data_IF_196768799845
#
_entry.id   IF_196768799845
#
_cell.length_a   1.000
_cell.length_b   1.000
_cell.length_c   1.000
_cell.angle_alpha   90.00
_cell.angle_beta   90.00
_cell.angle_gamma   90.00
#
_symmetry.space_group_name_H-M   'P 1'
#
loop_
_entity.id
_entity.type
_entity.pdbx_description
1 polymer ?
#
# COMPACT_ATOMS: atom_id res chain seq x y z
N UNK A 1 -13.06 1.07 18.89
CA UNK A 1 -13.90 0.76 17.59
C UNK A 1 -14.16 -0.38 16.99
N UNK A 2 -14.96 -0.26 16.38
CA UNK A 2 -15.48 -1.53 15.85
C UNK A 2 -15.21 -1.29 14.11
N UNK A 3 -13.69 -1.56 13.91
CA UNK A 3 -13.11 -1.32 12.49
C UNK A 3 -13.66 -2.24 11.20
N UNK A 4 -13.72 -2.23 10.28
CA UNK A 4 -14.63 -2.82 8.65
C UNK A 4 -12.90 -2.44 8.02
N UNK A 5 -12.59 -3.87 7.82
CA UNK A 5 -11.10 -3.76 6.65
C UNK A 5 -11.63 -4.59 5.49
N UNK A 6 -11.46 -4.54 4.76
CA UNK A 6 -11.63 -4.65 3.29
C UNK A 6 -10.28 -5.63 2.73
N UNK A 7 -9.48 -6.89 2.16
CA UNK A 7 -8.60 -6.65 2.07
C UNK A 7 -7.59 -7.22 3.35
N UNK A 8 -8.58 -7.81 4.25
CA UNK A 8 -7.84 -8.17 5.65
C UNK A 8 -6.86 -9.26 5.71
N UNK A 9 -6.85 -10.01 4.68
CA UNK A 9 -5.95 -11.78 4.08
C UNK A 9 -4.69 -10.92 3.13
N UNK A 10 -4.85 -9.71 2.99
CA UNK A 10 -3.79 -9.46 2.21
C UNK A 10 -2.37 -8.59 2.80
N UNK A 11 -1.23 -8.61 2.56
CA UNK A 11 0.42 -8.37 3.64
C UNK A 11 -0.15 -7.36 4.37
N UNK A 12 -0.77 -6.15 4.30
CA UNK A 12 -1.07 -4.95 4.79
C UNK A 12 -2.17 -5.15 5.35
N UNK A 13 -3.11 -5.75 5.44
CA UNK A 13 -4.27 -6.49 5.92
C UNK A 13 -4.22 -6.91 7.28
N UNK A 14 -3.22 -7.75 7.03
CA UNK A 14 -3.02 -8.95 8.34
C UNK A 14 -2.09 -8.07 9.13
N UNK A 15 -1.05 -7.13 8.94
CA UNK A 15 -0.12 -6.51 9.39
C UNK A 15 -0.83 -5.35 10.31
N UNK A 16 -2.12 -4.50 9.65
CA UNK A 16 -2.76 -3.51 10.43
C UNK A 16 -3.98 -4.25 11.56
N UNK A 17 -4.75 -5.34 10.62
CA UNK A 17 -5.29 -5.83 11.78
C UNK A 17 -4.74 -6.74 13.03
N UNK A 18 -3.72 -7.34 12.83
CA UNK A 18 -2.72 -7.36 14.00
C UNK A 18 -2.29 -6.39 14.88
N UNK A 19 -2.33 -5.48 14.84
CA UNK A 19 -1.80 -4.44 15.36
C UNK A 19 -2.99 -3.74 16.20
N UNK A 20 -4.38 -3.43 15.50
CA UNK A 20 -5.43 -3.05 15.73
C UNK A 20 -5.98 -3.86 16.77
N UNK A 21 -6.20 -5.12 16.44
CA UNK A 21 -6.49 -6.03 17.51
C UNK A 21 -6.07 -6.54 18.98
N UNK A 22 -4.49 -5.74 19.09
CA UNK A 22 -3.16 -5.94 20.04
C UNK A 22 -4.16 -4.38 20.96
N UNK A 23 -4.49 -3.24 20.05
CA UNK A 23 -5.26 -2.16 20.75
C UNK A 23 -6.33 -2.38 21.13
N UNK A 24 -6.53 -3.75 21.10
CA UNK A 24 -8.40 -3.71 21.87
C UNK A 24 -9.59 -3.52 21.16
N UNK A 25 -9.27 -3.20 19.13
CA UNK A 25 -10.05 -3.11 18.71
C UNK A 25 -11.09 -3.69 18.05
N UNK A 26 -12.88 -3.60 18.14
CA UNK A 26 -13.11 -4.95 17.78
C UNK A 26 -13.33 -4.78 15.83
N UNK A 27 -12.80 -5.97 15.40
CA UNK A 27 -12.37 -6.13 14.27
C UNK A 27 -13.47 -7.41 13.10
N UNK A 28 -13.68 -6.24 12.15
CA UNK A 28 -14.89 -7.42 10.99
C UNK A 28 -13.62 -7.39 9.39
N UNK A 29 -13.35 -8.21 9.50
CA UNK A 29 -12.84 -8.35 7.92
C UNK A 29 -13.18 -9.03 6.89
N UNK A 30 -13.26 -8.82 6.08
CA UNK A 30 -14.27 -9.05 4.52
C UNK A 30 -12.97 -10.04 3.82
N UNK A 31 -13.64 -11.17 3.14
CA UNK A 31 -12.81 -12.07 2.47
C UNK A 31 -13.75 -12.62 1.41
N UNK A 32 -13.43 -13.15 0.53
CA UNK A 32 -13.94 -13.88 -0.95
C UNK A 32 -13.93 -15.56 0.01
N UNK A 33 -13.33 -15.94 0.83
CA UNK A 33 -12.71 -17.06 1.72
C UNK A 33 -12.98 -16.95 2.85
N UNK A 34 -14.02 -16.15 4.05
CA UNK A 34 -14.25 -16.05 4.94
C UNK A 34 -13.55 -16.99 5.98
N UNK A 35 -14.19 -18.38 5.86
CA UNK A 35 -14.12 -19.48 6.78
C UNK A 35 -12.69 -20.54 6.57
N UNK A 36 -12.11 -20.34 5.03
CA UNK A 36 -10.60 -20.50 5.50
C UNK A 36 -9.77 -19.64 6.26
N UNK A 37 -10.09 -18.26 6.04
CA UNK A 37 -9.09 -16.91 6.66
C UNK A 37 -9.33 -17.31 8.09
N UNK A 38 -10.65 -17.36 9.06
CA UNK A 38 -10.94 -17.25 9.96
C UNK A 38 -9.81 -18.85 10.94
N UNK A 39 -9.94 -20.03 9.90
CA UNK A 39 -9.04 -21.17 10.43
C UNK A 39 -7.96 -21.13 10.25
N UNK A 40 -7.14 -19.71 9.43
CA UNK A 40 -5.49 -19.41 8.83
C UNK A 40 -4.94 -18.55 10.24
N UNK A 41 -5.77 -17.32 10.12
CA UNK A 41 -6.09 -16.50 11.26
C UNK A 41 -5.62 -16.49 12.76
N UNK A 42 -5.02 -16.10 13.41
CA UNK A 42 -4.89 -16.11 15.02
C UNK A 42 -5.59 -14.62 15.27
N UNK A 43 -5.71 -14.22 14.13
CA UNK A 43 -6.67 -12.77 15.09
C UNK A 43 -7.84 -12.91 15.39
N UNK A 44 -8.14 -12.24 16.58
CA UNK A 44 -9.74 -12.49 16.73
C UNK A 44 -10.50 -11.39 16.03
N UNK A 45 -11.14 -11.65 15.04
CA UNK A 45 -12.08 -11.01 14.35
C UNK A 45 -13.19 -11.64 13.78
N UNK A 46 -14.11 -11.01 13.53
CA UNK A 46 -15.84 -12.00 12.54
C UNK A 46 -15.04 -11.59 11.18
N UNK A 47 -14.62 -12.94 10.73
CA UNK A 47 -14.60 -13.01 8.70
C UNK A 47 -16.45 -12.92 8.24
N UNK A 48 -16.11 -12.14 7.18
CA UNK A 48 -17.33 -11.82 6.59
C UNK A 48 -17.23 -12.00 4.76
N UNK A 49 -18.21 -12.66 4.08
CA UNK A 49 -18.09 -12.61 2.80
C UNK A 49 -19.12 -11.59 2.07
N UNK A 50 -19.94 -11.26 2.64
CA UNK A 50 -21.10 -10.22 1.98
C UNK A 50 -20.85 -8.86 3.14
N UNK A 51 -20.77 -7.91 2.59
CA UNK A 51 -21.01 -6.51 3.31
C UNK A 51 -22.32 -6.80 4.63
N UNK A 52 -23.23 -7.19 3.71
CA UNK A 52 -24.28 -7.43 4.72
C UNK A 52 -24.70 -8.16 5.78
N UNK A 53 -23.66 -9.36 5.92
CA UNK A 53 -23.38 -10.00 6.82
C UNK A 53 -23.12 -9.01 8.36
N UNK A 54 -22.70 -7.94 8.18
CA UNK A 54 -22.38 -7.31 8.91
C UNK A 54 -23.57 -6.39 9.75
N UNK A 55 -23.86 -6.61 10.96
CA UNK A 55 -24.91 -6.59 11.65
C UNK A 55 -25.00 -5.69 13.04
N UNK A 56 -23.37 -5.16 13.20
CA UNK A 56 -23.08 -4.19 14.44
C UNK A 56 -22.58 -2.87 13.97
N UNK A 57 -22.62 -2.02 14.25
CA UNK A 57 -22.96 -0.58 13.92
C UNK A 57 -20.90 -0.42 13.75
N UNK A 58 -20.35 -0.06 12.39
CA UNK A 58 -19.04 0.07 12.30
C UNK A 58 -18.66 1.67 12.26
N UNK A 59 -17.80 1.97 12.76
CA UNK A 59 -16.57 3.43 13.34
C UNK A 59 -16.29 3.69 12.05
N UNK A 60 -14.92 2.57 11.62
CA UNK A 60 -14.15 3.16 10.58
C UNK A 60 -13.90 1.52 9.77
N UNK A 61 -13.68 2.43 8.18
CA UNK A 61 -13.73 1.72 7.26
C UNK A 61 -12.26 1.63 6.86
N UNK A 62 -11.49 0.50 6.46
CA UNK A 62 -9.92 0.28 5.95
C UNK A 62 -10.22 -0.37 4.87
N UNK A 63 -10.21 0.28 3.32
CA UNK A 63 -10.44 -0.05 2.39
C UNK A 63 -9.12 -0.74 1.39
N UNK A 64 -8.39 -1.71 2.22
CA UNK A 64 -7.30 -2.45 0.98
C UNK A 64 -7.42 -3.52 0.18
N UNK A 65 -8.49 -3.70 -0.12
CA UNK A 65 -8.62 -4.41 -1.82
C UNK A 65 -8.12 -3.92 -2.79
N UNK A 66 -7.63 -5.09 -3.50
CA UNK A 66 -6.71 -4.68 -5.08
C UNK A 66 -6.19 -5.87 -5.44
N UNK A 67 -6.19 -6.64 -6.59
CA UNK A 67 -5.75 -7.59 -7.01
C UNK A 67 -3.97 -7.28 -7.01
N UNK A 68 -3.35 -7.58 -7.03
CA UNK A 68 -2.13 -7.72 -7.21
C UNK A 68 -1.13 -7.24 -8.43
N UNK A 69 -0.77 -6.30 -8.32
CA UNK A 69 -0.40 -5.58 -9.44
C UNK A 69 0.68 -6.27 -10.76
N UNK A 70 1.35 -7.15 -9.95
CA UNK A 70 2.81 -7.84 -10.17
C UNK A 70 2.78 -9.53 -10.49
N UNK A 71 1.48 -9.77 -10.22
CA UNK A 71 1.57 -11.83 -10.54
C UNK A 71 1.23 -12.02 -12.02
N UNK A 72 0.58 -10.94 -12.72
CA UNK A 72 0.52 -11.58 -13.99
C UNK A 72 0.73 -10.17 -14.83
N UNK A 73 1.42 -10.62 -16.29
CA UNK A 73 1.25 -9.37 -17.31
C UNK A 73 0.27 -8.88 -17.36
N UNK A 74 0.10 -7.67 -17.83
CA UNK A 74 -0.92 -6.84 -17.94
C UNK A 74 -1.59 -6.87 -19.19
N UNK A 75 -2.76 -8.38 -19.92
CA UNK A 75 -3.19 -7.92 -20.67
C UNK A 75 -4.57 -7.43 -20.69
N UNK A 76 -5.44 -6.65 -21.70
CA UNK A 76 -6.39 -6.09 -21.67
C UNK A 76 -7.79 -6.47 -20.79
N UNK A 77 -7.49 -8.51 -20.23
CA UNK A 77 -8.21 -8.62 -19.55
C UNK A 77 -7.84 -8.38 -17.72
N UNK A 78 -6.59 -8.89 -18.14
CA UNK A 78 -5.76 -9.00 -16.39
C UNK A 78 -5.93 -6.85 -16.06
N UNK A 79 -5.84 -6.12 -17.15
CA UNK A 79 -6.60 -4.16 -16.41
C UNK A 79 -7.79 -4.51 -15.74
N UNK A 80 -8.65 -4.93 -16.99
CA UNK A 80 -9.99 -4.80 -16.45
C UNK A 80 -10.01 -5.64 -14.65
N UNK A 81 -9.90 -6.26 -14.70
CA UNK A 81 -9.40 -7.35 -13.10
C UNK A 81 -8.77 -6.33 -12.29
N UNK A 82 -7.81 -5.69 -13.02
CA UNK A 82 -6.94 -4.55 -11.86
C UNK A 82 -7.80 -3.63 -11.37
N UNK A 83 -8.69 -2.99 -12.17
CA UNK A 83 -9.48 -1.80 -12.51
C UNK A 83 -10.80 -2.23 -11.20
N UNK A 84 -11.70 -3.57 -11.43
CA UNK A 84 -12.59 -3.51 -11.21
C UNK A 84 -12.19 -3.84 -9.44
N UNK A 85 -11.21 -4.83 -9.38
CA UNK A 85 -11.36 -5.18 -7.94
C UNK A 85 -11.05 -3.83 -6.75
N UNK A 86 -10.79 -2.96 -7.33
CA UNK A 86 -10.51 -1.45 -6.76
C UNK A 86 -11.75 -0.89 -7.07
N UNK A 87 -12.47 -0.60 -8.08
CA UNK A 87 -13.29 0.50 -8.28
C UNK A 87 -14.71 0.13 -8.12
N UNK A 88 -14.78 -1.66 -8.01
CA UNK A 88 -16.37 -2.04 -7.91
C UNK A 88 -16.52 -2.55 -6.16
N UNK A 89 -15.42 -2.52 -5.76
CA UNK A 89 -15.20 -3.29 -4.23
C UNK A 89 -15.20 -1.83 -3.08
N UNK A 90 -14.97 -0.30 -3.93
CA UNK A 90 -14.84 1.21 -3.34
C UNK A 90 -16.55 0.94 -3.67
N UNK A 91 -17.44 0.91 -4.49
CA UNK A 91 -18.36 1.45 -4.99
C UNK A 91 -19.26 0.78 -4.26
N UNK A 92 -19.16 -0.65 -3.71
CA UNK A 92 -19.83 -1.71 -3.23
C UNK A 92 -19.85 -1.54 -1.40
N UNK A 93 -18.56 -0.89 -0.90
CA UNK A 93 -18.66 0.29 0.34
C UNK A 93 -19.21 1.00 0.18
N UNK A 94 -19.59 2.17 -0.53
CA UNK A 94 -20.00 2.97 -0.63
C UNK A 94 -21.53 2.89 -0.75
N UNK A 95 -22.27 2.00 -1.23
CA UNK A 95 -23.28 1.63 -1.38
C UNK A 95 -23.89 1.05 0.26
N UNK A 96 -22.61 0.08 0.68
CA UNK A 96 -23.08 -0.33 1.88
C UNK A 96 -23.19 0.67 2.99
N UNK A 97 -22.18 1.70 3.06
CA UNK A 97 -22.30 2.88 3.84
C UNK A 97 -23.73 3.14 3.54
N UNK A 98 -23.88 4.30 2.31
CA UNK A 98 -24.86 4.77 2.42
C UNK A 98 -26.58 3.77 2.94
N UNK A 99 -26.19 2.38 2.99
CA UNK A 99 -27.56 2.16 3.65
C UNK A 99 -27.49 1.89 5.43
N UNK A 100 -26.48 2.06 6.09
CA UNK A 100 -26.36 2.34 7.21
C UNK A 100 -27.18 3.11 8.05
N UNK A 101 -27.96 3.04 9.03
CA UNK A 101 -28.45 3.90 9.74
C UNK A 101 -27.78 5.25 10.56
N UNK A 102 -26.31 5.06 10.91
CA UNK A 102 -25.19 5.52 11.30
C UNK A 102 -24.15 5.29 10.45
N UNK A 103 -23.79 6.26 9.14
CA UNK A 103 -22.43 5.78 8.44
C UNK A 103 -21.26 5.57 9.31
N UNK A 104 -20.00 4.66 8.68
CA UNK A 104 -18.78 5.52 9.57
C UNK A 104 -18.67 6.20 9.87
N UNK A 105 -17.93 6.68 10.73
CA UNK A 105 -16.79 8.39 11.24
C UNK A 105 -15.89 8.92 10.50
N UNK A 106 -15.38 7.31 9.73
CA UNK A 106 -13.98 7.37 8.75
C UNK A 106 -13.81 6.29 7.42
N UNK A 107 -13.92 6.64 6.38
CA UNK A 107 -13.00 5.47 5.42
C UNK A 107 -11.86 6.18 5.07
N UNK A 108 -10.66 4.99 5.69
CA UNK A 108 -9.68 4.99 5.09
C UNK A 108 -9.53 4.16 3.89
N UNK A 109 -9.06 4.69 2.43
CA UNK A 109 -9.19 3.88 1.45
C UNK A 109 -7.33 4.14 0.57
N UNK A 110 -7.50 2.49 0.62
CA UNK A 110 -6.14 2.38 -0.04
C UNK A 110 -6.27 3.49 -1.82
N UNK A 111 -4.88 3.67 -2.02
CA UNK A 111 -4.42 4.55 -3.11
C UNK A 111 -2.72 3.88 -2.78
N UNK A 112 -1.99 4.45 -4.33
CA UNK A 112 -0.24 4.17 -4.33
C UNK A 112 0.57 5.57 -4.69
N UNK A 113 1.38 5.82 -4.23
CA UNK A 113 2.23 6.77 -4.68
C UNK A 113 2.28 6.60 -6.73
N UNK A 114 1.84 5.95 -7.38
CA UNK A 114 1.84 5.35 -9.01
C UNK A 114 0.82 6.13 -9.39
N UNK A 115 -0.17 7.40 -8.35
CA UNK A 115 -0.46 8.51 -8.62
C UNK A 115 0.17 9.41 -9.41
N UNK A 116 0.73 9.87 -9.22
CA UNK A 116 1.97 10.67 -9.37
C UNK A 116 2.26 10.06 -10.77
N UNK A 117 2.95 8.90 -11.28
CA UNK A 117 3.49 8.48 -12.45
C UNK A 117 4.53 8.67 -12.44
N UNK A 118 5.67 9.43 -13.39
CA UNK A 118 7.19 9.52 -13.38
C UNK A 118 7.44 10.82 -13.53
N UNK A 119 8.18 11.36 -12.27
CA UNK A 119 7.77 12.87 -12.05
C UNK A 119 9.58 13.23 -11.86
N UNK A 120 10.32 12.18 -13.13
CA UNK A 120 11.74 12.21 -12.76
C UNK A 120 12.57 12.85 -11.29
N UNK A 121 12.82 14.08 -11.17
CA UNK A 121 13.20 14.90 -10.20
C UNK A 121 12.62 15.58 -9.19
N UNK A 122 10.99 15.27 -9.88
CA UNK A 122 10.21 16.64 -8.67
C UNK A 122 9.88 15.85 -7.88
N UNK A 123 9.73 16.71 -6.58
CA UNK A 123 9.18 16.36 -5.51
C UNK A 123 7.81 15.95 -5.42
N UNK A 124 7.45 15.36 -5.28
CA UNK A 124 5.95 14.53 -5.21
C UNK A 124 4.93 14.67 -3.64
N UNK A 125 4.71 16.20 -3.61
CA UNK A 125 3.31 16.30 -1.92
C UNK A 125 2.28 15.80 -2.41
N UNK A 126 1.19 15.86 -1.55
CA UNK A 126 -0.08 15.38 -1.88
C UNK A 126 -0.46 16.24 -2.65
N UNK A 127 -0.22 17.43 -2.94
CA UNK A 127 -0.56 18.61 -3.85
C UNK A 127 -0.59 18.20 -5.16
N UNK A 128 0.46 17.51 -5.52
CA UNK A 128 1.20 17.26 -6.63
C UNK A 128 0.36 16.63 -7.94
N UNK A 129 -0.08 17.15 -9.01
CA UNK A 129 -1.47 16.46 -9.73
C UNK A 129 -0.96 15.15 -10.19
N UNK A 130 -1.91 14.55 -10.72
CA UNK A 130 -1.55 13.57 -10.77
C UNK A 130 -1.28 13.17 -12.41
N UNK A 131 0.05 11.70 -12.70
CA UNK A 131 0.49 11.68 -13.75
C UNK A 131 -0.86 10.85 -14.86
N UNK A 132 -0.09 10.84 -16.15
CA UNK A 132 -1.01 10.60 -17.20
C UNK A 132 -0.79 8.54 -18.06
N UNK A 133 0.17 8.23 -17.42
CA UNK A 133 0.12 6.64 -17.45
C UNK A 133 -0.89 5.95 -17.08
N UNK A 134 -1.15 4.67 -16.95
CA UNK A 134 -1.75 3.60 -17.18
C UNK A 134 -2.24 3.31 -15.45
N UNK A 135 -1.09 3.35 -14.49
CA UNK A 135 -0.99 3.08 -12.98
C UNK A 135 -1.98 4.34 -12.95
N UNK A 136 -1.28 5.40 -13.28
CA UNK A 136 -1.77 6.49 -12.60
C UNK A 136 -3.08 6.74 -13.18
N UNK A 137 -3.80 6.72 -14.12
CA UNK A 137 -5.20 6.63 -14.17
C UNK A 137 -5.89 5.48 -13.47
N UNK A 138 -5.73 4.41 -13.48
CA UNK A 138 -6.09 3.52 -12.38
C UNK A 138 -6.34 4.27 -10.86
N UNK A 139 -5.29 4.64 -9.83
CA UNK A 139 -5.33 5.12 -9.07
C UNK A 139 -6.08 6.43 -8.91
N UNK A 140 -6.13 7.20 -10.13
CA UNK A 140 -6.93 8.18 -10.14
C UNK A 140 -8.44 7.90 -9.99
N UNK A 141 -8.71 7.22 -10.57
CA UNK A 141 -9.98 6.24 -10.68
C UNK A 141 -10.57 6.16 -9.75
N UNK A 142 -9.84 5.12 -9.04
CA UNK A 142 -10.14 4.48 -7.57
C UNK A 142 -10.08 5.88 -6.33
N UNK A 143 -9.24 6.90 -6.31
CA UNK A 143 -9.47 8.02 -5.33
C UNK A 143 -10.74 8.99 -5.75
N UNK A 144 -11.20 8.96 -6.93
CA UNK A 144 -12.21 9.58 -7.45
C UNK A 144 -13.22 8.78 -6.88
N UNK A 145 -13.52 7.33 -6.98
CA UNK A 145 -14.54 6.76 -6.25
C UNK A 145 -14.77 6.61 -4.95
N UNK A 146 -13.49 6.73 -4.66
CA UNK A 146 -13.30 6.58 -2.68
C UNK A 146 -13.35 8.09 -2.16
N UNK A 147 -13.39 8.97 -2.83
CA UNK A 147 -13.75 10.77 -2.23
C UNK A 147 -15.63 11.05 -1.94
N UNK A 148 -16.13 10.04 -2.95
CA UNK A 148 -17.71 10.11 -2.95
C UNK A 148 -18.16 9.48 -1.48
N UNK A 149 -17.50 9.11 -0.75
CA UNK A 149 -17.99 8.79 0.86
C UNK A 149 -18.22 10.22 1.47
N UNK A 150 -17.25 11.14 1.01
CA UNK A 150 -17.55 12.90 1.77
C UNK A 150 -19.19 12.74 1.55
N UNK A 151 -19.75 12.53 0.37
CA UNK A 151 -20.92 13.12 0.14
C UNK A 151 -21.89 12.37 1.05
N UNK A 152 -21.81 11.50 2.00
CA UNK A 152 -22.31 10.58 3.31
C UNK A 152 -22.28 11.11 4.59
N UNK A 153 -21.02 12.42 4.65
CA UNK A 153 -20.87 13.04 5.84
C UNK A 153 -19.50 12.63 6.71
N UNK A 154 -18.69 11.65 5.41
CA UNK A 154 -17.84 10.45 5.83
C UNK A 154 -16.52 10.95 5.91
N UNK A 155 -15.62 10.80 6.63
CA UNK A 155 -14.14 11.33 6.55
C UNK A 155 -13.43 10.49 6.24
N UNK A 156 -12.56 11.19 4.65
CA UNK A 156 -12.72 9.98 3.93
C UNK A 156 -10.60 10.46 3.23
N UNK A 157 -9.96 9.65 3.95
CA UNK A 157 -8.40 9.73 3.66
C UNK A 157 -7.99 9.05 2.24
N UNK A 158 -7.32 9.00 1.72
CA UNK A 158 -6.95 8.59 0.54
C UNK A 158 -5.19 7.99 0.79
N UNK A 159 -4.43 6.87 0.82
CA UNK A 159 -3.58 6.06 1.32
C UNK A 159 -2.59 6.35 0.22
N UNK A 160 -1.79 7.33 0.06
CA UNK A 160 -1.11 7.06 -1.34
C UNK A 160 0.42 5.95 -0.90
N UNK A 161 -0.10 4.37 -0.99
CA UNK A 161 0.99 4.19 -0.22
C UNK A 161 2.47 3.78 -1.25
N UNK A 162 3.57 3.95 -0.70
CA UNK A 162 4.75 3.91 -1.26
C UNK A 162 5.06 2.35 -1.42
N UNK A 163 6.07 1.71 -2.28
CA UNK A 163 6.44 0.52 -1.63
C UNK A 163 6.54 -0.28 -0.48
N UNK A 164 5.89 -0.89 -0.39
CA UNK A 164 6.16 -1.31 1.84
C UNK A 164 7.14 -2.45 1.44
N UNK A 165 8.30 -2.23 3.14
CA UNK A 165 8.93 -3.44 3.16
C UNK A 165 8.67 -4.18 3.84
N UNK A 166 8.67 -5.13 3.90
CA UNK A 166 8.12 -6.18 5.36
C UNK A 166 8.12 -7.70 4.88
N UNK A 167 8.02 -8.35 5.83
CA UNK A 167 7.90 -9.99 5.21
C UNK A 167 6.97 -10.47 4.19
N UNK A 168 6.61 -9.23 3.72
CA UNK A 168 5.56 -9.75 2.11
C UNK A 168 6.08 -8.68 1.22
N UNK A 169 5.00 -8.08 -0.29
CA UNK A 169 5.58 -7.51 -1.23
C UNK A 169 6.60 -7.62 -1.62
N UNK A 170 7.47 -6.38 -1.68
CA UNK A 170 9.01 -6.17 -2.79
C UNK A 170 10.02 -7.15 -2.06
N UNK A 171 10.43 -7.15 -0.77
CA UNK A 171 11.29 -7.04 0.29
C UNK A 171 12.22 -8.87 -0.17
N UNK A 172 10.86 -9.56 -0.16
CA UNK A 172 11.12 -11.10 0.11
C UNK A 172 11.88 -11.77 -1.33
N UNK A 173 10.99 -11.54 -2.33
CA UNK A 173 11.48 -12.08 -3.93
C UNK A 173 13.17 -10.88 -3.72
N UNK A 174 13.04 -9.97 -3.73
CA UNK A 174 14.69 -9.42 -3.19
C UNK A 174 15.63 -9.75 -3.05
N UNK A 175 15.04 -10.45 -1.43
CA UNK A 175 16.42 -11.20 -0.64
C UNK A 175 16.56 -12.61 -1.08
N UNK A 176 15.60 -13.10 -1.67
CA UNK A 176 15.90 -14.84 -2.39
C UNK A 176 17.17 -14.20 -3.54
N UNK A 177 16.85 -13.44 -4.07
CA UNK A 177 17.55 -13.09 -5.69
C UNK A 177 18.98 -12.96 -4.93
N UNK A 178 19.21 -11.95 -3.93
CA UNK A 178 19.98 -11.82 -3.24
C UNK A 178 21.16 -12.52 -2.92
N UNK A 179 20.27 -13.50 -1.76
CA UNK A 179 20.88 -14.69 -1.11
C UNK A 179 21.40 -15.80 -2.43
N UNK A 180 20.83 -15.90 -3.17
CA UNK A 180 21.64 -16.35 -4.65
C UNK A 180 22.53 -15.97 -5.42
N UNK A 181 22.86 -14.82 -5.20
CA UNK A 181 24.21 -14.36 -5.74
C UNK A 181 23.64 -13.22 -7.24
N UNK A 182 22.20 -13.21 -7.16
CA UNK A 182 21.94 -12.62 -8.33
C UNK A 182 21.62 -11.47 -7.59
N UNK A 183 21.58 -10.70 -6.85
CA UNK A 183 21.47 -9.45 -6.51
C UNK A 183 22.23 -8.01 -6.84
N UNK A 184 21.21 -7.17 -7.54
CA UNK A 184 21.61 -6.30 -8.41
C UNK A 184 20.58 -4.92 -8.39
N UNK A 185 20.68 -4.03 -9.44
CA UNK A 185 20.02 -3.14 -9.68
C UNK A 185 19.17 -2.98 -11.06
N UNK A 186 18.15 -2.83 -11.01
CA UNK A 186 17.39 -2.43 -12.68
C UNK A 186 17.80 -1.52 -13.28
N UNK A 187 18.31 -1.71 -14.23
CA UNK A 187 19.28 -0.50 -15.18
C UNK A 187 20.30 -0.06 -14.25
N UNK A 188 20.32 1.34 -14.14
CA UNK A 188 20.93 2.39 -13.85
C UNK A 188 20.67 2.15 -11.77
N UNK A 189 19.82 1.78 -12.26
CA UNK A 189 18.76 2.26 -10.39
C UNK A 189 18.86 3.57 -10.28
N UNK A 190 18.87 4.66 -11.49
CA UNK A 190 18.64 6.03 -11.16
C UNK A 190 17.08 6.27 -10.44
N UNK A 191 16.43 6.03 -10.71
CA UNK A 191 14.76 6.87 -10.54
C UNK A 191 14.53 6.48 -9.11
N UNK A 192 13.77 7.31 -8.51
CA UNK A 192 13.15 7.26 -7.08
C UNK A 192 12.33 5.94 -6.73
N UNK A 193 12.79 6.16 -5.34
CA UNK A 193 11.94 4.78 -5.03
C UNK A 193 11.62 5.47 -3.37
N UNK A 194 10.09 5.50 -3.26
CA UNK A 194 9.81 6.28 -2.21
C UNK A 194 9.18 5.14 -1.16
N UNK A 195 9.85 4.60 -0.61
CA UNK A 195 9.38 3.26 0.09
C UNK A 195 8.99 3.51 1.63
N UNK A 196 8.28 2.77 2.21
CA UNK A 196 8.08 2.75 3.60
C UNK A 196 8.06 1.57 4.67
N UNK A 197 8.80 1.41 5.71
CA UNK A 197 8.59 0.19 6.04
C UNK A 197 7.39 -0.28 6.46
N UNK A 198 6.71 -1.51 6.88
CA UNK A 198 5.81 -1.83 7.33
C UNK A 198 4.97 -1.81 8.64
N UNK A 199 5.98 -1.31 9.39
CA UNK A 199 5.81 -0.93 11.35
C UNK A 199 5.15 0.91 10.84
N UNK A 200 6.22 1.66 10.19
CA UNK A 200 5.84 2.62 10.40
C UNK A 200 4.40 2.73 9.66
N UNK A 201 4.19 2.11 8.61
CA UNK A 201 2.49 2.03 7.80
C UNK A 201 1.42 1.79 8.47
N UNK A 202 1.76 1.07 9.46
CA UNK A 202 0.59 0.69 10.43
C UNK A 202 0.57 1.23 11.22
N UNK A 203 1.76 1.98 11.82
CA UNK A 203 2.03 3.45 12.52
C UNK A 203 0.56 4.55 12.32
N UNK A 204 1.20 4.78 10.77
CA UNK A 204 0.59 6.29 10.33
C UNK A 204 -0.81 5.38 9.79
N UNK A 205 -1.53 4.73 9.74
CA UNK A 205 -2.72 4.08 9.19
C UNK A 205 -3.73 4.07 10.41
N UNK A 206 -2.80 3.98 11.39
CA UNK A 206 -3.44 4.08 13.11
C UNK A 206 -3.73 5.34 13.33
N UNK A 207 -2.65 6.30 13.36
CA UNK A 207 -2.83 7.62 13.40
C UNK A 207 -3.97 8.52 12.70
N UNK A 208 -3.89 8.01 11.20
CA UNK A 208 -5.08 8.70 10.74
C UNK A 208 -6.70 8.20 10.88
N UNK A 209 -6.42 6.64 11.72
CA UNK A 209 -7.54 6.48 12.01
C UNK A 209 -8.72 7.85 13.08
N UNK A 210 -7.61 7.94 14.23
CA UNK A 210 -7.74 8.83 14.88
C UNK A 210 -7.81 10.70 14.76
N UNK A 211 -6.60 10.69 14.16
CA UNK A 211 -6.77 11.85 13.39
C UNK A 211 -7.97 12.54 12.86
N UNK A 212 -8.88 13.27 13.35
CA UNK A 212 -9.99 14.09 12.97
C UNK A 212 -9.72 15.20 11.98
N UNK A 213 -8.71 15.62 11.91
CA UNK A 213 -8.18 17.04 11.37
C UNK A 213 -7.66 16.46 9.81
N UNK A 214 -7.18 15.54 9.46
CA UNK A 214 -6.56 15.21 8.38
C UNK A 214 -8.05 14.28 7.25
N UNK A 215 -7.89 14.94 6.01
CA UNK A 215 -8.55 14.23 4.92
C UNK A 215 -7.87 14.11 3.69
N UNK A 216 -8.59 13.55 2.45
CA UNK A 216 -7.86 13.49 1.16
C UNK A 216 -6.82 12.68 1.32
N UNK A 217 -5.77 12.70 0.11
CA UNK A 217 -4.67 12.15 0.28
C UNK A 217 -3.70 12.41 1.04
N UNK A 218 -2.56 11.35 1.33
CA UNK A 218 -1.70 11.45 2.32
C UNK A 218 -1.10 10.24 1.74
N UNK A 219 0.34 10.83 1.53
CA UNK A 219 1.87 9.48 1.19
C UNK A 219 2.12 9.41 2.43
N UNK A 220 1.92 7.95 2.26
CA UNK A 220 2.29 6.54 3.02
C UNK A 220 3.68 6.57 2.43
N UNK A 221 4.84 7.17 2.99
CA UNK A 221 5.96 6.96 2.27
C UNK A 221 6.94 7.42 3.72
N UNK A 222 8.60 6.94 3.53
CA UNK A 222 9.07 6.88 4.50
C UNK A 222 9.42 8.66 4.28
N UNK A 223 10.04 9.63 5.41
CA UNK A 223 10.31 10.56 5.02
C UNK A 223 12.09 11.41 4.02
N UNK A 224 12.54 9.92 3.65
CA UNK A 224 14.02 10.15 3.03
C UNK A 224 13.72 9.22 1.54
N UNK A 225 13.00 9.52 0.81
CA UNK A 225 13.17 8.47 -0.64
C UNK A 225 14.61 8.39 -1.11
N UNK A 226 15.01 7.15 -1.27
CA UNK A 226 16.45 7.10 -1.99
C UNK A 226 16.08 6.27 -3.19
N UNK A 227 17.41 6.46 -3.93
CA UNK A 227 17.45 6.14 -5.77
C UNK A 227 17.57 4.59 -5.04
N UNK A 228 17.17 4.12 -5.99
CA UNK A 228 16.51 2.48 -6.29
C UNK A 228 18.17 1.70 -6.21
N UNK A 229 19.03 2.11 -6.69
CA UNK A 229 20.77 1.75 -7.01
C UNK A 229 20.88 1.70 -5.09
N UNK A 230 20.73 2.70 -4.62
CA UNK A 230 20.58 3.16 -3.13
C UNK A 230 20.51 1.80 -2.04
N UNK A 231 18.54 1.89 -2.51
CA UNK A 231 18.29 0.30 -1.76
C UNK A 231 18.77 -0.78 -1.89
N UNK A 232 19.53 -1.32 -3.22
CA UNK A 232 19.80 -2.12 -3.84
C UNK A 232 21.24 -2.55 -3.41
N UNK A 233 21.71 -1.69 -3.31
CA UNK A 233 23.26 -0.90 -2.40
C UNK A 233 23.26 -1.67 -0.77
N UNK A 234 22.06 -0.92 -0.26
CA UNK A 234 21.83 -1.47 1.19
C UNK A 234 21.49 -2.14 1.50
N UNK A 235 20.56 -3.42 0.64
CA UNK A 235 20.38 -4.29 0.91
C UNK A 235 21.61 -5.40 0.67
N UNK A 236 22.38 -5.20 -0.27
CA UNK A 236 23.50 -6.04 -0.77
C UNK A 236 24.18 -6.16 0.82
N UNK A 237 24.73 -4.90 1.38
CA UNK A 237 25.55 -4.48 2.22
C UNK A 237 24.74 -5.25 4.08
N UNK A 238 23.51 -5.02 3.94
CA UNK A 238 23.08 -5.62 5.08
C UNK A 238 23.00 -7.30 5.04
N UNK A 239 22.60 -7.65 3.83
CA UNK A 239 22.56 -9.24 3.50
C UNK A 239 24.02 -9.92 3.35
N UNK A 240 25.50 -9.07 3.50
CA UNK A 240 26.72 -9.20 2.90
C UNK A 240 26.70 -10.35 1.81
N UNK A 241 25.57 -9.54 0.58
CA UNK A 241 26.20 -10.29 -0.86
C UNK A 241 26.44 -9.16 -2.05
N UNK A 242 26.88 -9.29 -2.95
CA UNK A 242 27.76 -8.60 -3.85
C UNK A 242 26.33 -8.04 -4.60
N UNK A 243 26.64 -6.89 -5.19
CA UNK A 243 25.50 -5.91 -6.20
C UNK A 243 26.45 -5.78 -7.43
N UNK A 244 26.30 -7.08 -8.02
CA UNK A 244 27.05 -6.87 -9.36
C UNK A 244 25.87 -6.61 -10.14
N UNK A 245 24.85 -7.39 -10.14
CA UNK A 245 23.82 -7.39 -11.78
C UNK A 245 23.21 -6.04 -11.97
N UNK A 246 23.38 -5.52 -13.13
CA UNK A 246 22.60 -4.10 -13.39
C UNK A 246 22.08 -4.37 -14.94
N UNK A 247 20.76 -5.79 -15.17
CA UNK A 247 20.82 -5.89 -16.76
C UNK A 247 19.46 -4.38 -17.08
N UNK A 248 20.19 -4.37 -18.71
CA UNK A 248 19.64 -3.29 -18.90
C UNK A 248 17.76 -2.88 -18.90
N UNK A 249 17.07 -2.17 -18.82
CA UNK A 249 15.57 -2.38 -19.07
C UNK A 249 15.00 -3.03 -20.08
N UNK A 250 15.74 -2.91 -21.65
CA UNK A 250 15.23 -3.52 -22.16
C UNK A 250 15.81 -5.07 -22.70
N UNK A 251 15.84 -5.60 -21.22
CA UNK A 251 16.55 -6.73 -21.30
C UNK A 251 15.55 -7.69 -20.16
N UNK A 252 14.85 -6.87 -19.57
CA UNK A 252 13.32 -6.92 -18.85
C UNK A 252 12.59 -7.08 -18.99
N UNK A 253 12.35 -5.88 -20.12
CA UNK A 253 10.94 -6.20 -20.78
C UNK A 253 10.50 -7.11 -21.48
N UNK A 254 10.96 -8.25 -22.20
CA UNK A 254 10.40 -9.34 -22.30
C UNK A 254 9.58 -10.23 -21.42
N UNK A 255 10.06 -9.97 -20.20
CA UNK A 255 9.98 -10.76 -19.01
C UNK A 255 8.51 -10.20 -17.95
N UNK A 256 8.64 -8.84 -17.94
CA UNK A 256 7.90 -7.60 -17.27
C UNK A 256 7.10 -6.73 -17.98
N UNK A 257 7.17 -6.63 -19.40
CA UNK A 257 6.11 -5.81 -20.27
C UNK A 257 5.75 -4.77 -19.67
N UNK A 258 4.71 -4.35 -19.68
CA UNK A 258 3.96 -3.12 -19.14
C UNK A 258 4.06 -2.60 -17.58
N UNK A 259 4.59 -3.78 -17.02
CA UNK A 259 4.93 -3.47 -15.32
C UNK A 259 6.13 -2.85 -15.46
N UNK A 260 6.97 -3.33 -16.37
CA UNK A 260 8.02 -1.92 -15.86
C UNK A 260 8.11 -0.70 -15.74
N UNK A 261 7.46 -0.18 -16.16
CA UNK A 261 6.86 1.06 -15.95
C UNK A 261 6.06 1.30 -14.33
N UNK A 262 6.20 0.39 -13.26
CA UNK A 262 5.71 0.50 -12.14
C UNK A 262 6.95 0.33 -11.32
N UNK A 263 8.20 -0.26 -12.01
CA UNK A 263 8.99 -0.72 -11.24
C UNK A 263 10.49 0.37 -11.23
N UNK A 264 9.94 1.02 -12.67
CA UNK A 264 11.07 2.52 -12.90
C UNK A 264 10.49 3.75 -13.02
N UNK A 265 9.79 3.80 -12.50
CA UNK A 265 8.72 5.12 -12.70
C UNK A 265 9.39 5.60 -11.51
N UNK A 266 9.99 7.15 -11.67
CA UNK A 266 10.99 7.89 -10.91
C UNK A 266 9.96 8.86 -9.99
N UNK A 267 9.46 8.27 -9.12
CA UNK A 267 8.84 9.04 -7.63
C UNK A 267 9.05 9.28 -6.51
N UNK A 268 9.31 10.55 -6.71
CA UNK A 268 10.33 11.21 -5.25
C UNK A 268 9.09 11.68 -4.71
N UNK A 269 7.89 10.63 -4.15
CA UNK A 269 6.99 11.04 -2.84
C UNK A 269 7.57 11.37 -1.57
N UNK A 270 7.29 12.32 -0.91
CA UNK A 270 7.74 12.56 0.33
C UNK A 270 6.01 12.85 1.48
N UNK A 271 5.93 12.84 2.55
CA UNK A 271 5.21 12.44 3.60
C UNK A 271 4.78 13.59 3.56
N UNK A 272 4.80 14.68 3.26
CA UNK A 272 4.10 16.26 3.82
C UNK A 272 3.33 16.41 4.82
N UNK A 273 2.22 15.79 5.04
CA UNK A 273 0.75 15.94 5.27
C UNK A 273 1.38 15.12 7.06
N UNK A 274 1.90 13.85 7.29
CA UNK A 274 2.45 12.88 8.15
C UNK A 274 3.37 14.04 8.94
N UNK A 275 4.45 14.60 7.94
CA UNK A 275 5.26 15.23 9.02
C UNK A 275 4.77 16.40 9.25
N UNK A 276 4.25 16.91 8.82
CA UNK A 276 3.16 18.83 9.62
C UNK A 276 2.32 18.08 11.06
N UNK A 277 2.02 16.48 10.48
CA UNK A 277 1.06 16.30 12.04
C UNK A 277 2.44 15.66 13.56
N UNK A 278 3.32 16.19 12.97
CA UNK A 278 4.44 15.43 13.94
C UNK A 278 4.78 14.23 14.36
N UNK A 279 4.33 12.91 12.98
CA UNK A 279 4.54 11.76 13.00
C UNK A 279 5.86 11.43 13.50
N UNK A 280 6.09 10.30 13.93
CA UNK A 280 7.59 9.67 14.49
C UNK A 280 7.32 8.32 13.77
N UNK A 281 8.43 8.73 13.10
CA UNK A 281 9.46 7.79 12.24
C UNK A 281 10.14 6.36 13.07
N UNK A 282 9.45 5.37 12.88
CA UNK A 282 10.83 4.35 13.91
C UNK A 282 11.80 3.86 12.56
N UNK A 283 11.29 4.27 11.16
CA UNK A 283 12.42 3.73 10.53
C UNK A 283 12.60 4.53 9.34
N UNK A 284 13.29 6.47 9.84
CA UNK A 284 13.32 7.36 8.90
C UNK A 284 13.98 6.95 7.88
N UNK A 285 14.88 6.31 7.32
CA UNK A 285 15.86 6.12 6.55
C UNK A 285 16.33 4.47 6.54
N UNK A 286 16.75 3.93 4.93
CA UNK A 286 16.68 2.69 4.37
C UNK A 286 17.41 2.07 4.82
N UNK A 287 18.76 2.11 5.79
CA UNK A 287 19.48 1.05 6.58
C UNK A 287 18.83 0.65 7.43
N UNK A 288 18.53 1.79 8.55
CA UNK A 288 17.77 1.24 9.51
C UNK A 288 16.20 0.27 8.90
N UNK A 289 15.92 0.80 8.13
CA UNK A 289 14.70 -0.35 8.29
C UNK A 289 14.78 -1.78 7.35
N UNK A 290 15.94 -2.11 6.83
CA UNK A 290 16.46 -3.55 5.77
C UNK A 290 17.46 -3.78 6.95
N UNK A 291 17.68 -3.76 7.80
CA UNK A 291 18.37 -4.11 9.31
C UNK A 291 17.56 -4.62 10.20
N UNK A 292 16.50 -4.22 10.22
CA UNK A 292 15.27 -4.48 11.16
C UNK A 292 14.82 -6.01 9.92
N UNK A 293 14.46 -5.58 8.95
CA UNK A 293 13.56 -6.31 8.32
C UNK A 293 14.66 -7.74 7.87
N UNK A 294 15.81 -7.89 8.11
CA UNK A 294 16.94 -8.81 7.16
C UNK A 294 17.49 -9.58 8.51
N UNK A 295 17.37 -9.34 10.10
CA UNK A 295 17.57 -9.77 10.78
C UNK A 295 16.28 -10.18 11.98
N UNK A 296 15.55 -9.96 11.45
CA UNK A 296 14.23 -11.20 11.84
C UNK A 296 13.78 -12.09 11.24
N UNK A 297 14.83 -12.58 10.64
CA UNK A 297 14.52 -14.03 9.26
C UNK A 297 15.25 -15.03 9.88
#
# INVERSE_FOLDING_TARGET
MHILITGGSGFLGQALAQALSQDGHTLTLHSRNPQRQAKRSQIPAQWVAQLNDITEPVDAVVNLTGANLFTLPWSARRKSVLWNSRIDTTRALLDWMAGQEQPPQVFLSGSAVGFYGDCGEQVCTEQQAGGNDWPAQLVQAWEAQAVLAQNLGVRTVLLRTGPVLGAGGLLPPQKLLFQAGLGGSLGRGAFWFSWIHIADWVGAVKALLVEETVMGPVNLTAPQPVRYREFTSTLGSVLHRPVWLSPPLWALQPVLGQRTQLLTASTRAEPEKLNALGYTWQFPDIASALSDLCQRS
#
